data_IF_847448704995
#
_entry.id   IF_847448704995
#
_cell.length_a   1.000
_cell.length_b   1.000
_cell.length_c   1.000
_cell.angle_alpha   90.00
_cell.angle_beta   90.00
_cell.angle_gamma   90.00
#
_symmetry.space_group_name_H-M   'P 1'
#
loop_
_entity.id
_entity.type
_entity.pdbx_description
1 polymer ?
#
# COMPACT_ATOMS: atom_id res chain seq x y z
N UNK A 1 -59.72 21.24 18.74
CA UNK A 1 -59.42 19.97 17.73
C UNK A 1 -57.71 20.52 17.44
N UNK A 2 -56.60 19.71 17.03
CA UNK A 2 -55.59 19.83 17.21
C UNK A 2 -54.01 20.45 18.46
N UNK A 3 -53.84 19.38 18.93
CA UNK A 3 -52.36 19.66 19.06
C UNK A 3 -51.78 17.94 19.54
N UNK A 4 -51.04 17.59 18.70
CA UNK A 4 -50.41 16.02 18.81
C UNK A 4 -50.08 15.56 17.53
N UNK A 5 -49.33 16.56 16.59
CA UNK A 5 -48.87 15.94 15.70
C UNK A 5 -46.96 16.10 15.71
N UNK A 6 -46.57 17.05 16.37
CA UNK A 6 -45.10 17.60 16.93
C UNK A 6 -43.88 16.32 17.23
N UNK A 7 -44.28 15.25 17.77
CA UNK A 7 -43.32 14.65 18.42
C UNK A 7 -43.16 13.50 17.66
N UNK A 8 -44.47 12.72 16.93
CA UNK A 8 -44.12 11.98 16.17
C UNK A 8 -43.42 12.24 14.97
N UNK A 9 -43.71 13.37 14.47
CA UNK A 9 -43.11 13.91 12.54
C UNK A 9 -41.50 13.88 13.15
N UNK A 10 -41.11 14.38 14.32
CA UNK A 10 -39.26 14.52 14.43
C UNK A 10 -39.31 12.99 14.97
N UNK A 11 -39.94 12.44 15.34
CA UNK A 11 -39.18 10.97 15.92
C UNK A 11 -39.00 9.93 14.07
N UNK A 12 -40.45 10.06 13.18
CA UNK A 12 -40.15 10.00 11.94
C UNK A 12 -38.92 10.75 11.03
N UNK A 13 -38.88 11.45 11.18
CA UNK A 13 -37.75 12.21 10.79
C UNK A 13 -35.86 11.85 11.05
N UNK A 14 -36.11 11.35 12.52
CA UNK A 14 -35.06 11.01 13.13
C UNK A 14 -34.91 9.22 12.57
N UNK A 15 -35.51 8.74 12.39
CA UNK A 15 -35.44 7.33 11.90
C UNK A 15 -35.02 7.38 10.25
N UNK A 16 -35.94 8.49 9.64
CA UNK A 16 -35.57 8.49 8.04
C UNK A 16 -33.88 8.25 7.88
N UNK A 17 -33.45 9.45 8.78
CA UNK A 17 -31.95 10.14 8.96
C UNK A 17 -30.93 9.30 9.10
N UNK A 18 -31.41 8.64 10.51
CA UNK A 18 -30.58 7.04 10.84
C UNK A 18 -30.61 6.08 9.52
N UNK A 19 -31.62 5.86 8.77
CA UNK A 19 -31.51 4.69 7.62
C UNK A 19 -30.89 5.51 6.86
N UNK A 20 -31.15 6.53 6.02
CA UNK A 20 -30.07 7.27 4.97
C UNK A 20 -28.64 7.30 5.90
N UNK A 21 -28.50 7.64 6.75
CA UNK A 21 -26.78 7.69 7.31
C UNK A 21 -26.28 5.86 7.93
N UNK A 22 -27.07 5.30 7.88
CA UNK A 22 -26.70 4.20 7.89
C UNK A 22 -26.59 3.13 6.41
N UNK A 23 -27.76 3.90 5.07
CA UNK A 23 -27.39 3.64 4.07
C UNK A 23 -25.86 3.90 3.41
N UNK A 24 -25.79 5.67 4.08
CA UNK A 24 -24.78 5.91 3.34
C UNK A 24 -22.97 5.62 3.75
N UNK A 25 -23.03 5.59 5.06
CA UNK A 25 -22.30 4.48 5.40
C UNK A 25 -21.97 2.87 5.82
N UNK A 26 -22.93 2.48 4.76
CA UNK A 26 -23.20 1.14 4.26
C UNK A 26 -22.41 1.19 2.74
N UNK A 27 -23.29 2.02 1.85
CA UNK A 27 -22.68 2.41 0.48
C UNK A 27 -21.25 2.91 0.49
N UNK A 28 -20.48 3.26 1.75
CA UNK A 28 -19.03 4.14 1.54
C UNK A 28 -18.44 2.91 1.86
N UNK A 29 -18.89 2.41 3.16
CA UNK A 29 -18.07 1.13 3.69
C UNK A 29 -18.26 -0.10 2.70
N UNK A 30 -18.96 -0.21 1.79
CA UNK A 30 -18.25 -1.01 0.50
C UNK A 30 -17.54 -0.82 -0.72
N UNK A 31 -17.59 0.36 -0.64
CA UNK A 31 -16.52 0.98 -1.72
C UNK A 31 -15.17 1.04 -1.55
N UNK A 32 -14.63 0.79 -0.12
CA UNK A 32 -13.13 0.45 0.36
C UNK A 32 -13.34 -1.17 0.63
N UNK A 33 -13.83 -2.14 0.88
CA UNK A 33 -13.53 -3.22 1.11
C UNK A 33 -14.32 -3.82 -0.21
N UNK A 34 -15.08 -3.73 -1.20
CA UNK A 34 -15.66 -4.43 -2.37
C UNK A 34 -14.50 -5.03 -3.47
N UNK A 35 -12.94 -3.85 -3.77
CA UNK A 35 -12.44 -3.88 -4.40
C UNK A 35 -10.85 -4.98 -4.07
N UNK A 36 -10.69 -5.34 -2.33
CA UNK A 36 -10.31 -6.57 -1.80
C UNK A 36 -10.90 -7.46 -2.31
N UNK A 37 -12.16 -7.75 -1.59
CA UNK A 37 -13.07 -8.88 -1.93
C UNK A 37 -12.58 -9.29 -3.38
N UNK A 38 -13.20 -8.55 -4.28
CA UNK A 38 -13.22 -9.03 -5.20
C UNK A 38 -11.97 -9.44 -6.56
N UNK A 39 -10.81 -9.02 -5.83
CA UNK A 39 -9.23 -9.57 -6.15
C UNK A 39 -9.36 -10.75 -5.41
N UNK A 40 -9.37 -11.02 -4.05
CA UNK A 40 -9.49 -11.93 -3.52
C UNK A 40 -10.41 -13.57 -3.96
N UNK A 41 -11.83 -12.76 -4.59
CA UNK A 41 -12.64 -13.71 -4.76
C UNK A 41 -12.21 -14.13 -6.58
N UNK A 42 -11.48 -13.02 -7.59
CA UNK A 42 -10.75 -13.80 -8.64
C UNK A 42 -9.59 -14.44 -8.24
N UNK A 43 -8.75 -14.24 -7.26
CA UNK A 43 -8.20 -14.92 -7.04
C UNK A 43 -8.17 -16.57 -6.32
N UNK A 44 -9.62 -16.86 -5.89
CA UNK A 44 -9.78 -18.44 -5.68
C UNK A 44 -10.62 -18.78 -6.60
N UNK A 45 -10.39 -18.20 -7.54
CA UNK A 45 -11.23 -18.81 -9.01
C UNK A 45 -10.34 -19.13 -10.29
N UNK A 46 -9.47 -18.04 -9.49
CA UNK A 46 -7.95 -18.65 -10.82
C UNK A 46 -7.19 -19.90 -9.53
N UNK A 47 -7.64 -20.23 -8.69
CA UNK A 47 -6.95 -21.48 -7.95
C UNK A 47 -6.90 -22.79 -8.42
N UNK A 48 -8.29 -23.18 -9.53
CA UNK A 48 -8.59 -24.51 -10.21
C UNK A 48 -7.39 -24.52 -11.61
N UNK A 49 -6.96 -23.25 -11.66
CA UNK A 49 -6.09 -22.87 -12.98
C UNK A 49 -4.25 -22.21 -12.35
N UNK A 50 -3.91 -23.05 -11.54
CA UNK A 50 -2.41 -22.99 -10.95
C UNK A 50 -2.11 -24.23 -11.54
N UNK A 51 -0.34 -23.91 -12.01
CA UNK A 51 0.00 -25.35 -12.04
C UNK A 51 1.40 -25.11 -10.93
N UNK A 52 1.40 -25.54 -9.50
CA UNK A 52 2.42 -25.18 -8.55
C UNK A 52 3.82 -25.26 -9.52
N UNK A 53 5.06 -24.65 -8.87
CA UNK A 53 6.05 -24.82 -9.09
C UNK A 53 6.80 -26.35 -8.52
N UNK A 54 8.04 -27.06 -8.84
CA UNK A 54 8.36 -27.83 -8.46
C UNK A 54 9.76 -26.66 -7.40
N UNK A 55 10.53 -27.27 -6.41
CA UNK A 55 11.61 -26.27 -5.81
C UNK A 55 12.38 -25.99 -6.96
N UNK A 56 13.25 -26.63 -8.08
CA UNK A 56 13.63 -26.17 -8.65
C UNK A 56 13.66 -24.60 -9.75
N UNK A 57 11.89 -25.21 -9.63
CA UNK A 57 11.25 -23.88 -10.76
C UNK A 57 11.08 -22.75 -9.86
N UNK A 58 10.80 -22.95 -8.58
CA UNK A 58 10.63 -21.49 -7.18
C UNK A 58 12.07 -21.09 -7.08
N UNK A 59 13.08 -21.31 -7.21
CA UNK A 59 14.65 -21.16 -7.47
C UNK A 59 14.50 -20.17 -9.23
N UNK A 60 14.30 -20.97 -10.02
CA UNK A 60 14.63 -20.49 -11.32
C UNK A 60 13.65 -19.22 -11.48
N UNK A 61 12.75 -19.01 -10.64
CA UNK A 61 11.37 -17.88 -10.61
C UNK A 61 12.31 -16.66 -9.66
N UNK A 62 12.75 -17.22 -8.70
CA UNK A 62 13.16 -16.01 -7.61
C UNK A 62 14.64 -15.55 -8.64
N UNK A 63 15.36 -16.30 -9.63
CA UNK A 63 16.50 -15.73 -9.98
C UNK A 63 15.63 -14.50 -11.37
N UNK A 64 14.36 -14.74 -11.93
CA UNK A 64 13.70 -14.37 -12.95
C UNK A 64 13.32 -13.18 -12.91
N UNK A 65 12.89 -13.02 -11.43
CA UNK A 65 12.13 -11.65 -10.97
C UNK A 65 13.21 -10.85 -10.13
N UNK A 66 14.23 -11.13 -9.78
CA UNK A 66 15.63 -10.44 -9.15
C UNK A 66 15.84 -9.00 -9.71
N UNK A 67 16.16 -8.43 -8.91
CA UNK A 67 16.66 -6.73 -9.47
C UNK A 67 15.84 -5.80 -8.80
N UNK A 68 16.31 -4.47 -9.24
CA UNK A 68 15.79 -3.10 -8.67
C UNK A 68 14.61 -2.33 -10.09
N UNK A 69 13.99 -2.46 -9.13
CA UNK A 69 12.42 -2.27 -10.05
C UNK A 69 11.67 -0.45 -9.24
N UNK A 70 11.61 -0.30 -10.35
CA UNK A 70 10.69 1.20 -9.52
C UNK A 70 9.35 1.14 -10.29
N UNK A 71 8.65 1.99 -9.89
CA UNK A 71 7.06 2.64 -10.39
C UNK A 71 6.76 4.21 -9.67
N UNK A 72 7.63 5.07 -10.51
CA UNK A 72 7.82 6.25 -10.13
C UNK A 72 6.52 7.17 -10.80
N UNK A 73 5.55 7.41 -10.10
CA UNK A 73 4.82 8.40 -10.81
C UNK A 73 4.47 10.14 -10.20
N UNK A 74 5.41 10.82 -10.81
CA UNK A 74 5.63 12.29 -11.04
C UNK A 74 4.31 12.53 -10.31
N UNK A 75 4.47 14.28 -9.47
CA UNK A 75 3.92 14.89 -8.84
C UNK A 75 2.79 15.58 -9.85
N UNK A 76 3.43 16.14 -10.78
CA UNK A 76 2.25 17.22 -12.00
C UNK A 76 1.49 16.02 -12.79
N UNK A 77 1.53 14.62 -12.39
CA UNK A 77 0.39 13.37 -13.16
C UNK A 77 -0.64 13.31 -11.90
N UNK A 78 -0.42 13.20 -10.38
CA UNK A 78 -0.97 12.70 -9.55
C UNK A 78 -0.71 13.46 -8.31
N UNK A 79 -2.00 13.33 -7.40
CA UNK A 79 -1.97 13.72 -6.15
C UNK A 79 -2.24 12.57 -5.47
N UNK A 80 -1.48 12.13 -4.43
CA UNK A 80 -0.30 12.25 -4.33
C UNK A 80 0.48 11.74 -5.26
N UNK A 81 2.09 12.28 -5.60
CA UNK A 81 3.02 11.92 -6.29
C UNK A 81 3.38 10.53 -5.29
N UNK A 82 3.78 9.42 -5.95
CA UNK A 82 4.22 8.11 -5.49
C UNK A 82 5.41 7.25 -6.20
N UNK A 83 6.20 7.02 -5.54
CA UNK A 83 7.45 6.56 -5.54
C UNK A 83 7.41 4.98 -5.01
N UNK A 84 8.12 4.42 -5.83
CA UNK A 84 7.52 2.93 -5.40
C UNK A 84 9.01 2.14 -6.15
N UNK A 85 9.72 1.69 -5.28
CA UNK A 85 10.87 1.39 -5.59
C UNK A 85 10.87 -0.19 -4.69
N UNK A 86 11.96 -1.11 -5.46
CA UNK A 86 11.89 -2.12 -5.29
C UNK A 86 12.79 -3.41 -5.18
N UNK A 87 13.88 -3.71 -4.14
CA UNK A 87 14.97 -4.56 -4.70
C UNK A 87 14.02 -6.09 -4.39
N UNK A 88 14.64 -7.25 -5.36
CA UNK A 88 14.08 -8.04 -5.08
C UNK A 88 15.34 -9.30 -5.18
N UNK A 89 15.84 -10.07 -4.24
CA UNK A 89 17.20 -10.56 -4.87
C UNK A 89 16.24 -11.79 -4.80
N UNK A 90 17.74 -12.96 -5.70
CA UNK A 90 17.85 -13.44 -6.19
C UNK A 90 16.71 -14.91 -4.93
N UNK A 91 17.27 -14.82 -3.90
CA UNK A 91 16.80 -15.88 -2.38
C UNK A 91 14.86 -15.42 -2.43
N UNK A 92 14.35 -14.47 -2.66
CA UNK A 92 13.04 -13.85 -2.66
C UNK A 92 13.22 -13.10 -1.76
N UNK A 93 14.26 -12.38 -0.73
CA UNK A 93 14.40 -11.30 -0.09
C UNK A 93 13.56 -10.33 -0.87
N UNK A 94 12.61 -9.25 -0.39
CA UNK A 94 12.43 -8.51 -1.04
C UNK A 94 13.07 -7.58 0.18
N UNK A 95 13.62 -5.55 -0.85
CA UNK A 95 13.29 -4.71 0.13
C UNK A 95 12.59 -3.43 -0.63
N UNK A 96 11.56 -2.92 -0.01
CA UNK A 96 10.62 -2.21 -0.77
C UNK A 96 10.43 -0.68 0.10
N UNK A 97 10.41 0.25 -0.79
CA UNK A 97 9.99 1.90 -0.22
C UNK A 97 8.97 2.58 -0.82
N UNK A 98 8.24 2.77 -0.20
CA UNK A 98 6.89 3.68 -0.87
C UNK A 98 7.06 4.92 -0.22
N UNK A 99 7.23 5.78 -1.15
CA UNK A 99 7.02 7.47 -0.59
C UNK A 99 6.00 7.94 -1.48
N UNK A 100 5.22 8.63 -0.39
CA UNK A 100 3.92 9.64 -0.95
C UNK A 100 4.56 10.81 -0.53
N UNK A 101 4.04 12.15 -1.75
CA UNK A 101 4.14 13.20 -1.64
C UNK A 101 2.76 13.79 -1.80
N UNK A 102 2.07 14.32 -0.75
CA UNK A 102 1.64 15.29 -1.02
C UNK A 102 1.45 17.15 -0.91
N UNK A 103 1.52 17.59 -2.24
CA UNK A 103 1.27 18.87 -2.22
C UNK A 103 0.62 19.23 -1.43
N UNK A 104 1.02 20.33 -1.11
CA UNK A 104 -0.11 21.23 -0.03
C UNK A 104 -0.07 22.78 -0.97
N UNK A 105 -1.80 23.15 -0.97
CA UNK A 105 -1.48 24.73 -1.30
C UNK A 105 -0.78 25.72 -0.87
N UNK A 106 0.06 25.38 0.36
CA UNK A 106 1.40 26.24 1.28
C UNK A 106 2.05 25.24 1.03
N UNK A 107 3.42 25.64 0.94
CA UNK A 107 4.56 25.77 0.01
C UNK A 107 5.41 24.72 0.78
N UNK A 108 5.17 23.88 1.89
CA UNK A 108 5.31 22.55 2.44
C UNK A 108 4.23 21.18 1.54
N UNK A 109 5.56 20.15 1.14
CA UNK A 109 4.83 18.95 0.71
C UNK A 109 5.27 18.03 1.79
N UNK A 110 3.85 17.63 2.04
CA UNK A 110 3.93 16.52 3.15
C UNK A 110 4.35 15.12 2.65
N UNK A 111 4.96 14.61 3.05
CA UNK A 111 5.65 13.12 3.10
C UNK A 111 5.74 12.31 3.74
N UNK A 112 5.27 10.79 3.19
CA UNK A 112 5.19 9.71 4.26
C UNK A 112 5.86 8.48 3.28
N UNK A 113 6.36 8.03 3.86
CA UNK A 113 7.42 6.90 3.72
C UNK A 113 7.07 5.94 4.66
N UNK A 114 6.46 4.70 3.92
CA UNK A 114 6.58 3.36 4.08
C UNK A 114 7.57 2.39 3.70
N UNK A 115 8.12 1.72 4.78
CA UNK A 115 9.43 0.86 4.18
C UNK A 115 9.42 -0.71 4.70
N UNK A 116 9.79 -1.44 3.92
CA UNK A 116 9.26 -2.95 4.34
C UNK A 116 10.41 -4.32 3.90
N UNK A 117 10.43 -5.01 4.63
CA UNK A 117 11.28 -6.06 4.12
C UNK A 117 10.54 -6.84 4.46
N UNK A 118 10.06 -8.61 3.12
CA UNK A 118 9.42 -9.32 2.94
C UNK A 118 9.90 -10.38 2.24
N UNK A 119 9.65 -11.48 2.30
CA UNK A 119 10.05 -12.77 1.81
C UNK A 119 8.76 -13.11 0.80
N UNK A 120 9.36 -12.97 -0.22
CA UNK A 120 8.70 -13.38 -2.24
C UNK A 120 9.23 -15.18 -2.13
N UNK A 121 7.88 -15.81 -2.06
CA UNK A 121 8.40 -17.39 -2.45
C UNK A 121 7.16 -17.74 -3.64
N UNK A 122 7.93 -18.18 -5.07
CA UNK A 122 7.24 -18.68 -5.84
C UNK A 122 6.19 -19.67 -5.67
N UNK A 123 4.73 -19.89 -6.00
CA UNK A 123 4.00 -20.88 -5.60
C UNK A 123 3.27 -21.62 -7.12
N UNK A 124 3.11 -21.11 -8.06
CA UNK A 124 2.49 -21.75 -9.33
C UNK A 124 2.31 -20.72 -10.06
N UNK A 125 2.53 -20.92 -11.29
CA UNK A 125 1.94 -20.05 -12.66
C UNK A 125 0.45 -20.59 -12.78
N UNK A 126 -0.07 -19.47 -13.86
CA UNK A 126 -1.55 -19.71 -14.27
C UNK A 126 -1.37 -20.97 -15.78
N UNK A 127 -2.07 -21.75 -15.70
CA UNK A 127 -1.95 -22.42 -17.01
C UNK A 127 -2.41 -21.78 -18.18
N UNK A 128 -3.14 -21.13 -18.44
CA UNK A 128 -4.06 -20.35 -19.37
C UNK A 128 -2.72 -18.72 -19.74
N UNK A 129 -2.03 -18.73 -18.94
CA UNK A 129 -0.49 -17.35 -19.16
C UNK A 129 0.52 -17.67 -18.18
N UNK A 130 1.53 -18.39 -19.22
CA UNK A 130 2.63 -18.79 -18.22
C UNK A 130 3.52 -17.64 -17.82
N UNK A 131 2.87 -16.37 -18.42
CA UNK A 131 3.59 -14.88 -18.01
C UNK A 131 3.43 -14.48 -16.78
N UNK A 132 1.89 -15.42 -16.01
CA UNK A 132 1.21 -14.66 -14.92
C UNK A 132 2.05 -15.87 -13.55
N UNK A 133 2.47 -15.14 -12.90
CA UNK A 133 2.82 -15.74 -11.47
C UNK A 133 2.63 -15.40 -10.41
N UNK A 134 2.18 -16.40 -9.67
CA UNK A 134 2.10 -16.56 -8.28
C UNK A 134 2.68 -16.31 -7.19
N UNK A 135 2.83 -15.89 -6.27
CA UNK A 135 3.81 -15.97 -5.46
C UNK A 135 3.74 -15.59 -3.83
N UNK A 136 3.46 -16.68 -2.88
CA UNK A 136 3.89 -15.87 -1.52
C UNK A 136 4.37 -14.97 -0.89
N UNK A 137 3.91 -14.00 -0.20
CA UNK A 137 4.51 -13.02 0.09
C UNK A 137 4.38 -12.61 1.56
N UNK A 138 5.36 -12.66 2.69
CA UNK A 138 5.41 -12.70 4.08
C UNK A 138 5.98 -10.96 4.23
N UNK A 139 5.75 -10.63 5.32
CA UNK A 139 6.25 -9.24 5.23
C UNK A 139 7.20 -9.48 6.82
N UNK A 140 8.41 -9.29 6.73
CA UNK A 140 8.71 -9.86 7.97
C UNK A 140 9.19 -8.58 8.54
N UNK A 141 9.00 -7.48 8.46
CA UNK A 141 9.12 -6.18 9.15
C UNK A 141 8.65 -4.98 8.04
N UNK A 142 7.91 -4.13 8.63
CA UNK A 142 7.75 -2.83 8.39
C UNK A 142 7.12 -1.15 9.05
N UNK A 143 8.13 -0.29 8.55
CA UNK A 143 8.39 1.05 9.58
C UNK A 143 7.50 1.88 8.11
N UNK A 144 7.16 2.73 9.34
CA UNK A 144 6.09 3.82 9.00
C UNK A 144 7.03 5.33 9.40
N UNK A 145 7.32 5.90 8.03
CA UNK A 145 8.05 7.41 8.24
C UNK A 145 7.55 8.75 8.00
N UNK A 146 7.53 9.69 8.59
CA UNK A 146 6.72 10.66 8.29
C UNK A 146 6.82 12.34 9.08
N UNK A 147 6.03 12.03 10.17
CA UNK A 147 5.74 12.99 11.21
C UNK A 147 6.83 12.38 12.40
N UNK A 148 6.84 11.08 12.57
CA UNK A 148 7.49 10.09 13.63
C UNK A 148 8.14 9.14 12.59
N UNK A 149 8.96 7.84 13.11
CA UNK A 149 8.84 6.64 12.96
C UNK A 149 8.74 5.66 13.96
N UNK A 150 7.76 5.11 13.11
CA UNK A 150 7.43 3.73 14.14
C UNK A 150 7.11 2.22 13.70
N UNK A 151 7.80 1.39 14.13
CA UNK A 151 7.42 -0.13 13.92
C UNK A 151 6.20 -0.82 14.08
N UNK A 152 5.59 -0.76 12.96
CA UNK A 152 4.12 -1.67 12.95
C UNK A 152 4.02 -2.97 12.75
N UNK A 153 3.50 -3.83 13.60
CA UNK A 153 3.15 -4.72 13.02
C UNK A 153 3.36 -5.69 11.86
N UNK A 154 3.63 -6.44 11.35
CA UNK A 154 3.78 -7.09 9.84
C UNK A 154 2.56 -7.17 9.60
N UNK A 155 1.71 -6.88 8.33
CA UNK A 155 0.43 -7.30 7.69
C UNK A 155 0.43 -8.37 7.81
N UNK A 156 -0.83 -9.44 7.61
CA UNK A 156 -0.71 -10.79 7.47
C UNK A 156 -0.33 -10.84 6.47
N UNK A 157 -0.04 -12.36 6.23
CA UNK A 157 1.02 -12.61 5.08
C UNK A 157 -0.06 -12.50 3.34
N UNK A 158 0.24 -12.31 2.22
CA UNK A 158 -0.22 -11.54 0.96
C UNK A 158 -0.27 -12.71 -0.13
N UNK A 159 -0.67 -12.55 -1.20
CA UNK A 159 -0.43 -12.75 -2.14
C UNK A 159 0.22 -12.08 -3.46
N UNK A 160 1.21 -11.74 -3.68
CA UNK A 160 1.37 -11.46 -5.16
C UNK A 160 0.80 -12.15 -6.63
N UNK A 161 0.86 -11.26 -7.29
CA UNK A 161 0.75 -12.41 -8.23
C UNK A 161 0.90 -10.85 -9.46
N UNK A 162 2.14 -11.49 -10.22
CA UNK A 162 3.52 -10.77 -11.16
C UNK A 162 2.88 -11.40 -12.44
N UNK A 163 2.82 -10.15 -13.40
CA UNK A 163 3.06 -11.15 -15.38
C UNK A 163 4.45 -10.15 -15.47
N UNK A 164 5.16 -10.75 -16.03
CA UNK A 164 6.63 -10.40 -16.45
C UNK A 164 5.83 -10.53 -18.30
N UNK A 165 6.46 -8.82 -17.94
CA UNK A 165 6.60 -8.02 -19.88
C UNK A 165 7.66 -7.83 -20.36
N UNK A 166 7.39 -7.66 -21.83
CA UNK A 166 8.80 -6.64 -22.06
C UNK A 166 8.96 -5.31 -21.52
N UNK A 167 8.41 -5.25 -21.02
CA UNK A 167 8.47 -3.73 -20.21
C UNK A 167 9.37 -3.70 -18.82
N UNK A 168 9.21 -4.88 -17.98
CA UNK A 168 9.21 -4.92 -16.67
C UNK A 168 7.80 -5.24 -16.01
N UNK A 169 8.07 -5.48 -14.67
CA UNK A 169 6.88 -6.22 -14.27
C UNK A 169 5.81 -5.91 -13.45
N UNK A 170 5.11 -6.42 -13.87
CA UNK A 170 3.00 -5.85 -13.39
C UNK A 170 2.90 -6.73 -12.43
N UNK A 171 2.31 -6.00 -11.66
CA UNK A 171 1.39 -6.40 -9.83
C UNK A 171 0.92 -5.38 -9.33
N UNK A 172 -0.44 -5.65 -8.60
CA UNK A 172 -0.87 -4.87 -8.38
C UNK A 172 -1.65 -3.49 -8.82
N UNK A 173 -1.76 -3.81 -10.05
CA UNK A 173 -2.09 -2.67 -11.26
C UNK A 173 -1.07 -1.44 -11.60
N UNK A 174 0.24 -1.90 -11.38
CA UNK A 174 1.29 -1.05 -11.68
C UNK A 174 2.09 -2.27 -12.03
N UNK A 175 2.78 -1.15 -13.23
CA UNK A 175 4.14 -1.39 -13.99
C UNK A 175 5.11 -1.07 -13.18
N UNK A 176 6.24 -1.85 -13.34
CA UNK A 176 7.18 -1.51 -12.62
C UNK A 176 8.28 -1.98 -13.46
N UNK A 177 9.53 -0.90 -13.64
CA UNK A 177 10.35 -0.56 -14.66
C UNK A 177 11.57 -0.98 -14.29
N UNK A 178 12.62 -1.54 -14.73
CA UNK A 178 14.18 -1.88 -14.27
C UNK A 178 14.54 -0.24 -13.94
N UNK A 179 15.42 -0.23 -12.81
CA UNK A 179 16.03 1.10 -12.38
C UNK A 179 17.31 0.95 -12.96
N UNK A 180 16.92 2.21 -14.27
CA UNK A 180 18.24 2.63 -15.26
C UNK A 180 18.93 3.38 -14.70
N UNK A 181 20.03 3.61 -13.96
CA UNK A 181 21.21 3.96 -12.69
C UNK A 181 22.03 3.32 -12.57
N UNK A 182 23.52 3.99 -13.09
CA UNK A 182 24.63 3.21 -12.48
C UNK A 182 25.15 3.29 -11.33
N UNK A 183 24.05 4.39 -10.21
CA UNK A 183 24.42 4.37 -9.23
C UNK A 183 23.15 4.31 -8.22
N UNK A 184 23.86 3.00 -7.66
CA UNK A 184 22.13 2.51 -6.92
C UNK A 184 22.35 3.17 -5.36
N UNK A 185 23.56 3.89 -4.88
CA UNK A 185 23.29 4.54 -4.18
C UNK A 185 22.05 6.06 -3.64
N UNK A 186 21.58 5.92 -5.49
CA UNK A 186 20.55 6.43 -5.11
C UNK A 186 19.06 6.16 -5.68
N UNK A 187 19.18 4.39 -5.30
CA UNK A 187 18.20 3.77 -5.32
C UNK A 187 16.66 4.17 -4.88
N UNK A 188 17.14 3.73 -3.01
CA UNK A 188 16.45 4.16 -2.04
C UNK A 188 17.01 5.20 -1.44
N UNK A 189 15.83 6.16 -0.70
CA UNK A 189 16.09 7.51 0.37
C UNK A 189 17.29 7.37 1.21
N UNK A 190 17.90 8.09 1.35
CA UNK A 190 19.30 8.35 2.75
C UNK A 190 18.66 7.44 3.56
N UNK A 191 18.72 6.46 4.52
CA UNK A 191 18.32 6.38 5.54
C UNK A 191 17.33 5.48 5.33
N UNK A 192 16.64 5.02 4.23
CA UNK A 192 15.62 4.16 4.51
C UNK A 192 15.87 2.80 4.77
N UNK A 193 16.94 2.60 4.32
CA UNK A 193 17.81 0.69 4.79
C UNK A 193 18.03 0.78 5.95
N UNK A 194 18.62 2.13 6.66
CA UNK A 194 18.65 2.15 8.06
C UNK A 194 17.43 2.11 9.11
N UNK A 195 16.19 2.45 8.37
CA UNK A 195 14.99 2.63 8.93
C UNK A 195 14.38 0.94 9.42
N UNK A 196 14.22 0.32 8.39
CA UNK A 196 13.50 -1.13 8.75
C UNK A 196 14.72 -1.44 9.39
N UNK A 197 16.16 -1.44 9.40
CA UNK A 197 16.97 -2.66 10.08
C UNK A 197 17.58 -2.31 11.52
N UNK A 198 16.57 -1.01 12.21
CA UNK A 198 17.62 -0.40 13.23
C UNK A 198 16.24 -0.52 14.20
N UNK A 199 16.47 -1.88 14.58
CA UNK A 199 15.63 -2.42 16.04
C UNK A 199 15.25 -1.59 17.20
N UNK A 200 15.89 -0.23 17.63
CA UNK A 200 15.53 0.49 18.52
C UNK A 200 14.44 1.49 17.96
N UNK A 201 13.77 2.01 16.97
CA UNK A 201 12.59 2.49 17.04
C UNK A 201 11.60 2.19 17.69
N UNK A 202 10.53 2.94 18.24
CA UNK A 202 9.55 2.52 18.93
C UNK A 202 8.33 1.81 18.36
N UNK A 203 7.41 1.51 18.65
CA UNK A 203 6.53 0.46 18.22
C UNK A 203 5.68 1.58 17.79
N UNK A 204 4.72 1.70 17.10
CA UNK A 204 3.57 2.34 16.84
C UNK A 204 2.49 2.08 17.88
N UNK A 205 1.61 3.22 18.07
CA UNK A 205 0.78 3.07 18.86
C UNK A 205 -0.38 2.21 18.04
N UNK A 206 -1.24 1.42 18.80
CA UNK A 206 -1.93 0.30 18.40
C UNK A 206 -2.65 0.98 17.30
N UNK A 207 -3.10 0.51 16.52
CA UNK A 207 -3.93 1.30 15.62
C UNK A 207 -3.69 2.25 13.86
N UNK A 208 -1.79 1.90 14.20
CA UNK A 208 -1.83 2.87 13.05
C UNK A 208 -1.23 2.05 11.74
N UNK A 209 -2.29 2.20 10.77
CA UNK A 209 -2.46 1.96 9.07
C UNK A 209 -1.66 2.61 8.45
N UNK A 210 -1.32 2.23 6.89
CA UNK A 210 -0.74 3.29 6.00
C UNK A 210 -2.18 4.43 6.02
N UNK A 211 -2.98 4.34 5.79
CA UNK A 211 -4.06 5.34 5.90
C UNK A 211 -4.03 6.27 6.95
N UNK A 212 -4.25 5.80 8.30
CA UNK A 212 -4.17 6.74 9.22
C UNK A 212 -2.89 7.60 9.78
N UNK A 213 -1.43 7.28 9.21
CA UNK A 213 -0.10 7.33 9.17
C UNK A 213 -0.24 8.54 8.44
N UNK A 214 -0.70 8.34 6.94
CA UNK A 214 -0.87 9.17 6.24
C UNK A 214 -1.72 11.02 6.30
N UNK A 215 -2.63 10.35 7.30
CA UNK A 215 -3.92 11.76 7.68
C UNK A 215 -2.75 11.98 8.83
N UNK A 216 -2.13 11.41 9.60
CA UNK A 216 -1.45 12.02 10.86
C UNK A 216 -0.34 13.18 10.11
N UNK A 217 0.16 12.71 9.19
CA UNK A 217 1.40 13.23 8.31
C UNK A 217 0.92 14.41 7.47
N UNK A 218 -0.50 14.30 7.06
CA UNK A 218 -0.72 15.48 6.69
C UNK A 218 -1.37 16.99 7.41
N UNK A 219 -1.91 16.22 8.62
CA UNK A 219 -2.54 17.34 9.88
C UNK A 219 -1.50 17.92 10.29
N UNK A 220 -0.09 17.30 10.17
CA UNK A 220 0.99 17.92 11.04
C UNK A 220 1.71 18.88 10.45
N UNK A 221 1.78 18.59 9.01
CA UNK A 221 2.30 20.13 7.82
C UNK A 221 1.38 20.58 8.16
N UNK A 222 0.34 21.07 7.86
CA UNK A 222 -0.76 21.26 8.21
C UNK A 222 -1.11 22.79 9.71
N UNK A 223 -0.48 21.81 10.68
CA UNK A 223 -0.56 22.41 12.24
C UNK A 223 1.09 23.01 12.11
N UNK A 224 2.14 22.81 11.53
CA UNK A 224 3.54 23.45 11.42
C UNK A 224 3.01 24.78 10.92
N UNK A 225 2.70 25.05 9.72
CA UNK A 225 2.17 25.78 8.89
C UNK A 225 1.67 26.84 9.79
N UNK A 226 0.52 26.81 10.52
CA UNK A 226 -0.02 27.69 11.38
C UNK A 226 1.03 28.34 12.97
N UNK A 227 1.86 27.25 12.93
CA UNK A 227 2.81 28.18 14.11
C UNK A 227 3.63 28.81 13.22
N UNK A 228 4.51 28.95 12.08
CA UNK A 228 4.99 29.63 10.99
C UNK A 228 4.50 30.72 10.73
N UNK A 229 2.81 31.02 10.96
CA UNK A 229 2.73 32.50 10.30
C UNK A 229 2.41 32.96 12.04
N UNK A 230 3.64 34.10 12.56
CA UNK A 230 3.63 35.29 12.92
C UNK A 230 2.82 35.89 12.45
N UNK A 231 1.83 36.61 13.14
CA UNK A 231 0.97 38.27 12.56
C UNK A 231 1.56 38.75 11.52
#
# INVERSE_FOLDING_TARGET
>A
MARSSSSYMKAALGVVMMVIVALVINNLSKKADINDYAKYKAGIENNKKLDPFSESQKDSVGKLIAGFWVSDKAADSINPAVFDRIEIKDNGIVWRVITYKFPQDSVDTAVFTHAYTSYLRAFASNKDNASLLTLDNKILQQVFAGYDTCYANPSPDSTWIIRLTEKGLETGGKLYTTFDTDDLSKFFPNGAVKMVNDITIVQCKNGVSPTNFRDLSILQATSLQTKKEPQ
#
